data_IF_702618861666
#
_entry.id   IF_702618861666
#
_cell.length_a   1.000
_cell.length_b   1.000
_cell.length_c   1.000
_cell.angle_alpha   90.00
_cell.angle_beta   90.00
_cell.angle_gamma   90.00
#
_symmetry.space_group_name_H-M   'P 1'
#
loop_
_entity.id
_entity.type
_entity.pdbx_description
1 polymer ?
#
# COMPACT_ATOMS: atom_id res chain seq x y z
N UNK A 1 -23.47 -22.14 -2.29
CA UNK A 1 -22.70 -21.64 -3.40
C UNK A 1 -21.94 -22.60 -4.13
N UNK A 2 -22.02 -22.79 -5.27
CA UNK A 2 -20.95 -23.52 -6.43
C UNK A 2 -19.70 -23.08 -6.37
N UNK A 3 -19.63 -22.11 -6.01
CA UNK A 3 -18.08 -21.52 -6.01
C UNK A 3 -17.63 -20.19 -4.81
N UNK A 4 -16.57 -20.53 -4.65
CA UNK A 4 -16.03 -19.42 -3.29
C UNK A 4 -14.99 -18.65 -3.89
N UNK A 5 -14.88 -17.44 -4.06
CA UNK A 5 -13.83 -16.39 -4.49
C UNK A 5 -13.04 -15.94 -3.00
N UNK A 6 -11.99 -16.39 -3.04
CA UNK A 6 -11.11 -15.90 -1.99
C UNK A 6 -9.96 -15.15 -2.60
N UNK A 7 -9.66 -13.70 -2.38
CA UNK A 7 -8.47 -13.00 -2.92
C UNK A 7 -7.11 -13.21 -2.68
N UNK A 8 -6.49 -14.05 -1.50
CA UNK A 8 -5.36 -14.70 -1.14
C UNK A 8 -5.53 -16.31 -1.20
N UNK A 9 -4.63 -17.00 -1.94
CA UNK A 9 -4.66 -18.18 -1.30
C UNK A 9 -4.10 -18.75 -0.06
N UNK A 10 -3.54 -17.66 0.80
CA UNK A 10 -3.33 -17.68 2.07
C UNK A 10 -4.21 -17.86 2.73
N UNK A 11 -5.46 -17.17 2.31
CA UNK A 11 -7.10 -17.73 3.01
C UNK A 11 -7.58 -18.76 2.93
N UNK A 12 -7.07 -20.08 2.15
CA UNK A 12 -8.07 -20.41 2.24
C UNK A 12 -7.60 -21.62 3.18
N UNK A 13 -6.91 -21.81 4.13
CA UNK A 13 -6.68 -22.43 5.38
C UNK A 13 -7.82 -22.00 6.44
N UNK A 14 -7.79 -20.66 6.87
CA UNK A 14 -8.34 -19.95 8.06
C UNK A 14 -10.36 -20.22 7.31
N UNK A 15 -10.31 -19.94 5.58
CA UNK A 15 -11.68 -19.93 5.25
C UNK A 15 -12.45 -21.58 5.51
N UNK A 16 -11.23 -22.48 5.37
CA UNK A 16 -12.00 -24.05 5.46
C UNK A 16 -12.18 -24.38 7.01
N UNK A 17 -11.39 -23.96 7.39
CA UNK A 17 -11.43 -24.01 9.33
C UNK A 17 -12.79 -23.28 9.73
N UNK A 18 -13.26 -22.14 9.04
CA UNK A 18 -14.23 -21.45 9.24
C UNK A 18 -15.47 -21.69 8.62
N UNK A 19 -15.43 -21.96 8.02
CA UNK A 19 -16.52 -22.42 7.09
C UNK A 19 -17.06 -23.86 7.19
N UNK A 20 -16.14 -24.89 7.88
CA UNK A 20 -16.56 -25.99 7.93
C UNK A 20 -16.23 -27.20 6.74
N UNK A 21 -16.15 -26.48 5.83
CA UNK A 21 -16.26 -27.44 3.92
C UNK A 21 -15.27 -27.91 4.42
N UNK A 22 -15.36 -29.63 3.23
CA UNK A 22 -14.71 -30.86 3.57
C UNK A 22 -13.61 -30.20 2.76
N UNK A 23 -12.98 -29.72 1.59
CA UNK A 23 -12.36 -29.27 0.90
C UNK A 23 -12.30 -28.09 0.56
N UNK A 24 -10.99 -28.21 -0.35
CA UNK A 24 -10.66 -26.48 -1.27
C UNK A 24 -12.05 -26.93 -2.88
N UNK A 25 -12.16 -27.85 -3.06
CA UNK A 25 -12.65 -28.03 -4.84
C UNK A 25 -13.82 -27.02 -5.19
N UNK A 26 -14.35 -26.56 -4.49
CA UNK A 26 -15.07 -25.08 -4.80
C UNK A 26 -14.65 -23.32 -4.62
N UNK A 27 -13.14 -23.91 -4.18
CA UNK A 27 -12.42 -22.17 -3.81
C UNK A 27 -11.70 -22.32 -4.99
N UNK A 28 -11.39 -21.06 -5.30
CA UNK A 28 -11.09 -20.27 -6.56
C UNK A 28 -10.12 -18.87 -6.28
N UNK A 29 -9.22 -18.59 -6.44
CA UNK A 29 -8.30 -17.45 -6.23
C UNK A 29 -8.68 -15.88 -7.22
N UNK A 30 -9.11 -15.16 -7.38
CA UNK A 30 -9.46 -14.19 -7.73
C UNK A 30 -8.90 -12.84 -7.03
N UNK A 31 -7.66 -12.21 -7.37
CA UNK A 31 -7.54 -10.79 -6.32
C UNK A 31 -8.33 -10.16 -7.05
N UNK A 32 -8.23 -8.84 -6.09
CA UNK A 32 -8.92 -7.69 -7.08
C UNK A 32 -7.98 -7.11 -8.03
N UNK A 33 -9.05 -6.23 -9.13
CA UNK A 33 -8.38 -5.86 -9.78
C UNK A 33 -7.96 -4.44 -9.82
N UNK A 34 -7.14 -3.79 -10.13
CA UNK A 34 -6.67 -2.29 -10.32
C UNK A 34 -8.13 -1.41 -10.53
N UNK A 35 -7.79 -0.29 -9.91
CA UNK A 35 -8.74 0.57 -9.92
C UNK A 35 -8.50 1.81 -10.99
N UNK A 36 -7.45 1.61 -11.80
CA UNK A 36 -6.69 2.46 -13.11
C UNK A 36 -6.48 1.83 -13.84
N UNK A 37 -6.73 2.10 -15.19
CA UNK A 37 -6.28 1.66 -16.18
C UNK A 37 -5.11 1.78 -17.34
N UNK A 38 -4.68 3.20 -16.83
CA UNK A 38 -3.13 3.75 -17.13
C UNK A 38 -2.19 2.78 -16.27
N UNK A 39 -0.76 2.51 -16.82
CA UNK A 39 0.52 2.59 -15.85
C UNK A 39 1.56 3.56 -16.28
N UNK A 40 1.98 3.58 -15.02
CA UNK A 40 2.77 5.02 -14.76
C UNK A 40 4.03 4.52 -15.98
N UNK A 41 4.27 5.80 -16.94
CA UNK A 41 5.79 5.45 -17.73
C UNK A 41 6.87 5.80 -16.85
N UNK A 42 7.45 5.03 -17.02
CA UNK A 42 9.24 4.96 -16.24
C UNK A 42 9.20 6.26 -16.59
N UNK A 43 9.43 6.39 -18.00
CA UNK A 43 10.37 7.24 -18.74
C UNK A 43 10.16 9.25 -17.82
N UNK A 44 8.73 8.97 -17.10
CA UNK A 44 9.14 10.35 -16.22
C UNK A 44 9.39 10.23 -14.83
N UNK A 45 10.23 9.38 -14.78
CA UNK A 45 10.47 9.02 -13.06
C UNK A 45 10.64 10.07 -12.57
N UNK A 46 11.70 11.34 -13.72
CA UNK A 46 12.42 12.54 -12.99
C UNK A 46 10.92 13.44 -12.59
N UNK A 47 10.28 13.20 -12.90
CA UNK A 47 8.66 13.88 -12.35
C UNK A 47 8.18 13.86 -10.73
N UNK A 48 8.79 12.60 -10.47
CA UNK A 48 8.10 12.06 -9.21
C UNK A 48 8.94 12.76 -8.52
N UNK A 49 8.33 13.10 -7.09
CA UNK A 49 8.45 14.10 -6.04
C UNK A 49 8.91 13.72 -5.04
N UNK A 50 9.74 14.22 -4.36
CA UNK A 50 10.20 13.77 -2.77
C UNK A 50 8.72 13.72 -1.84
N UNK A 51 7.82 13.26 -1.59
CA UNK A 51 6.76 13.15 -1.16
C UNK A 51 6.30 11.43 -1.33
N UNK A 52 6.03 11.34 0.19
CA UNK A 52 5.25 9.61 0.82
C UNK A 52 4.06 9.98 1.13
N UNK A 53 2.86 9.18 0.43
CA UNK A 53 2.04 9.05 0.24
C UNK A 53 1.07 7.94 1.16
N UNK A 54 0.16 8.24 1.70
CA UNK A 54 -1.16 7.35 2.64
C UNK A 54 -2.39 7.94 2.08
N UNK A 55 -2.81 6.80 1.35
CA UNK A 55 -4.71 6.92 0.65
C UNK A 55 -5.13 5.84 1.55
N UNK A 56 -6.39 6.33 2.23
CA UNK A 56 -6.50 5.93 3.30
C UNK A 56 -7.91 7.04 4.34
N UNK A 57 -9.00 5.85 4.54
CA UNK A 57 -9.99 6.04 5.60
C UNK A 57 -9.37 6.81 6.62
N UNK A 58 -9.66 7.75 7.11
CA UNK A 58 -9.01 8.33 8.55
C UNK A 58 -9.23 7.46 9.90
N UNK A 59 -9.23 6.08 10.50
CA UNK A 59 -9.58 5.74 11.22
C UNK A 59 -8.31 5.26 12.25
N UNK A 60 -8.39 4.83 13.19
CA UNK A 60 -7.40 4.48 13.80
C UNK A 60 -7.13 3.05 13.44
N UNK A 61 -8.50 2.37 13.78
CA UNK A 61 -8.82 0.83 13.49
C UNK A 61 -9.46 0.55 12.32
N UNK A 62 -8.84 -0.25 11.18
CA UNK A 62 -7.66 -0.88 11.41
C UNK A 62 -6.48 0.18 10.74
N UNK A 63 -6.38 1.11 10.27
CA UNK A 63 -5.28 2.22 9.81
C UNK A 63 -4.19 2.51 10.26
N UNK A 64 -3.88 2.87 11.58
CA UNK A 64 -3.33 2.93 12.50
C UNK A 64 -2.36 4.19 12.37
N UNK A 65 -3.30 5.41 11.43
CA UNK A 65 -2.54 6.52 10.88
C UNK A 65 -1.43 7.33 12.02
N UNK A 66 -1.80 7.15 13.25
CA UNK A 66 -1.18 7.46 14.87
C UNK A 66 0.20 7.10 14.62
N UNK A 67 0.80 5.86 13.77
CA UNK A 67 1.81 4.88 13.88
C UNK A 67 2.58 5.75 12.79
N UNK A 68 1.70 5.86 11.81
CA UNK A 68 2.65 6.50 10.64
C UNK A 68 2.87 7.97 10.97
N UNK A 69 2.18 8.47 11.89
CA UNK A 69 2.31 9.83 12.52
C UNK A 69 3.92 10.12 13.21
N UNK A 70 3.60 8.58 14.11
CA UNK A 70 4.94 8.41 14.73
C UNK A 70 6.40 8.40 13.90
N UNK A 71 6.10 7.35 13.52
CA UNK A 71 7.39 6.90 12.00
C UNK A 71 7.75 8.37 11.76
N UNK A 72 6.99 9.65 11.40
CA UNK A 72 6.97 10.56 10.35
C UNK A 72 7.52 11.39 11.37
N UNK A 73 7.22 11.62 12.77
CA UNK A 73 8.35 12.22 13.68
C UNK A 73 9.51 12.01 13.82
N UNK A 74 9.97 10.75 13.51
CA UNK A 74 11.38 10.55 13.44
C UNK A 74 11.87 10.38 11.91
N UNK A 75 11.34 11.02 11.16
CA UNK A 75 12.15 11.11 9.72
C UNK A 75 12.11 12.72 9.51
N UNK A 76 11.26 13.32 10.27
CA UNK A 76 11.51 15.16 9.95
C UNK A 76 12.62 15.27 10.94
N UNK A 77 13.46 14.40 11.94
CA UNK A 77 14.57 14.96 12.74
C UNK A 77 15.74 14.52 12.14
N UNK A 78 15.14 14.06 10.69
CA UNK A 78 16.62 14.02 9.92
C UNK A 78 16.72 15.35 8.99
N UNK A 79 17.26 16.16 8.67
CA UNK A 79 17.74 17.56 8.36
C UNK A 79 17.87 17.19 6.89
N UNK A 80 18.72 16.27 6.81
CA UNK A 80 19.57 15.56 5.16
C UNK A 80 17.53 15.15 4.67
N UNK A 81 16.44 14.81 5.12
CA UNK A 81 15.76 14.81 5.07
C UNK A 81 14.70 15.78 4.29
N UNK A 82 14.86 17.27 4.72
CA UNK A 82 14.15 17.97 4.33
C UNK A 82 13.00 18.74 3.72
N UNK A 83 13.71 18.00 2.48
CA UNK A 83 12.51 18.05 1.25
C UNK A 83 11.28 17.29 0.84
N UNK A 84 11.29 16.05 1.98
CA UNK A 84 10.61 15.06 2.17
C UNK A 84 9.35 15.41 2.33
N UNK A 85 8.07 15.28 1.82
CA UNK A 85 6.63 15.43 2.80
C UNK A 85 5.82 14.37 2.47
N UNK A 86 5.21 14.14 3.75
CA UNK A 86 3.97 12.90 3.86
C UNK A 86 2.57 13.59 3.28
N UNK A 87 1.78 13.23 2.69
CA UNK A 87 0.72 13.81 2.30
C UNK A 87 -0.47 11.99 2.62
N UNK A 88 -1.70 12.64 3.05
CA UNK A 88 -2.36 12.17 3.61
C UNK A 88 -3.62 12.07 2.94
N UNK A 89 -4.32 11.34 2.10
CA UNK A 89 -5.35 11.36 1.16
C UNK A 89 -6.40 10.54 2.04
N UNK A 90 -7.35 11.42 2.33
CA UNK A 90 -8.82 10.33 2.64
C UNK A 90 -9.48 11.54 3.82
N UNK A 91 -10.85 10.92 4.64
CA UNK A 91 -11.19 11.39 5.14
C UNK A 91 -11.61 10.58 6.35
N UNK A 92 -12.03 10.86 7.25
CA UNK A 92 -12.44 9.91 8.75
C UNK A 92 -12.88 10.64 9.80
N UNK A 93 -13.63 9.91 10.58
CA UNK A 93 -13.45 10.56 12.01
C UNK A 93 -12.81 10.95 12.93
N UNK A 94 -11.97 10.29 12.77
CA UNK A 94 -10.66 10.40 13.44
C UNK A 94 -9.25 11.69 12.63
N UNK A 95 -9.74 12.64 11.96
CA UNK A 95 -8.55 13.54 10.95
C UNK A 95 -8.31 14.56 12.21
N UNK A 96 -9.50 14.71 13.14
CA UNK A 96 -9.00 16.52 14.17
C UNK A 96 -8.27 15.66 15.11
N UNK A 97 -8.48 14.29 15.69
CA UNK A 97 -7.43 14.06 16.08
C UNK A 97 -5.70 13.63 16.01
N UNK A 98 -5.72 13.26 14.66
CA UNK A 98 -4.69 13.04 13.66
C UNK A 98 -4.16 14.23 13.60
N UNK A 99 -4.55 15.88 13.27
CA UNK A 99 -4.20 17.01 13.31
C UNK A 99 -3.94 17.52 14.63
N UNK A 100 -4.24 17.10 15.73
CA UNK A 100 -4.02 17.77 17.21
C UNK A 100 -2.55 16.67 17.44
N UNK A 101 -2.49 15.38 16.69
CA UNK A 101 -0.75 14.54 17.02
C UNK A 101 0.01 15.38 16.05
N UNK A 102 -0.33 15.84 14.85
CA UNK A 102 0.78 17.10 13.84
C UNK A 102 1.21 17.49 15.24
N UNK A 103 0.40 18.57 15.49
CA UNK A 103 0.56 19.70 16.57
C UNK A 103 1.54 19.38 17.45
N UNK A 104 1.18 18.00 18.58
CA UNK A 104 1.35 17.86 19.51
C UNK A 104 3.04 17.09 18.96
N UNK A 105 3.54 16.92 18.24
CA UNK A 105 4.81 16.46 17.79
C UNK A 105 5.47 17.50 16.71
N UNK A 106 5.25 18.54 16.59
CA UNK A 106 5.66 19.49 16.36
C UNK A 106 5.85 19.66 14.72
N UNK A 107 5.28 18.58 14.14
CA UNK A 107 5.61 18.35 12.57
C UNK A 107 5.29 19.20 11.82
N UNK A 108 6.06 19.30 10.99
CA UNK A 108 5.85 20.31 9.98
C UNK A 108 5.68 20.47 8.29
N UNK A 109 5.48 19.12 7.95
CA UNK A 109 5.82 18.51 7.00
C UNK A 109 4.73 17.41 6.40
N UNK A 110 3.40 17.40 7.45
CA UNK A 110 2.45 16.39 7.27
C UNK A 110 1.31 17.50 6.61
N UNK A 111 0.55 16.64 5.42
CA UNK A 111 -0.48 17.65 4.59
C UNK A 111 -1.90 16.63 4.97
N UNK A 112 -2.49 16.89 5.20
CA UNK A 112 -4.00 16.12 4.49
C UNK A 112 -5.09 17.07 4.04
N UNK A 113 -4.81 16.12 2.80
CA UNK A 113 -5.84 16.69 1.33
C UNK A 113 -6.91 16.32 1.01
N UNK A 114 -7.47 15.62 2.58
CA UNK A 114 -9.39 15.65 2.22
C UNK A 114 -9.42 14.34 1.44
N UNK A 115 -10.87 14.44 0.69
CA UNK A 115 -11.06 13.42 0.08
C UNK A 115 -11.09 14.16 -1.36
N UNK A 116 -10.13 13.05 -2.01
CA UNK A 116 -9.97 13.65 -3.27
C UNK A 116 -10.03 12.42 -4.32
N UNK A 117 -9.43 12.74 -5.43
CA UNK A 117 -9.18 11.53 -6.50
C UNK A 117 -7.48 11.40 -6.03
N UNK A 118 -7.23 9.99 -5.86
CA UNK A 118 -5.76 9.79 -5.04
C UNK A 118 -5.15 9.50 -6.45
N UNK A 119 -5.64 9.19 -7.70
CA UNK A 119 -4.73 9.04 -9.13
C UNK A 119 -2.97 10.22 -8.91
N UNK A 120 -4.08 11.39 -9.15
CA UNK A 120 -3.14 12.49 -9.16
C UNK A 120 -1.77 12.35 -8.14
N UNK A 121 -2.50 11.68 -7.27
CA UNK A 121 -1.13 11.57 -5.87
C UNK A 121 -0.44 10.95 -6.14
N UNK A 122 -0.89 9.60 -6.37
CA UNK A 122 -0.12 8.00 -6.77
C UNK A 122 0.89 8.38 -7.78
N UNK A 123 0.32 9.46 -9.18
CA UNK A 123 1.12 10.10 -9.90
C UNK A 123 2.50 11.11 -9.71
N UNK A 124 2.11 11.49 -8.99
CA UNK A 124 3.16 12.35 -8.47
C UNK A 124 4.08 12.12 -7.12
N UNK A 125 3.54 11.11 -6.25
CA UNK A 125 4.46 10.79 -5.07
C UNK A 125 5.67 9.49 -5.58
N UNK A 126 6.54 9.61 -4.96
CA UNK A 126 8.16 8.35 -4.80
C UNK A 126 7.51 6.90 -4.05
N UNK A 127 6.89 7.49 -2.94
CA UNK A 127 6.63 6.14 -1.68
C UNK A 127 5.51 6.39 -1.43
N UNK A 128 4.68 5.38 -1.33
CA UNK A 128 3.18 4.79 -0.41
C UNK A 128 3.86 4.27 1.07
N UNK A 129 3.26 4.50 2.02
CA UNK A 129 3.09 4.09 2.99
C UNK A 129 1.60 3.44 3.19
N UNK A 130 1.93 2.40 4.58
CA UNK A 130 1.00 1.78 4.75
C UNK A 130 1.21 1.05 6.33
N UNK A 131 0.20 1.59 7.39
CA UNK A 131 0.34 1.07 8.65
C UNK A 131 -0.65 0.49 9.04
N UNK A 132 -1.47 -0.38 8.56
CA UNK A 132 -2.95 -1.01 8.91
C UNK A 132 -2.17 -2.14 9.31
N UNK A 133 -2.75 -2.60 10.36
CA UNK A 133 -2.89 -3.36 11.10
C UNK A 133 -3.62 -5.41 10.25
N UNK A 134 -4.44 -4.31 9.73
CA UNK A 134 -5.63 -5.49 8.74
C UNK A 134 -5.70 -4.60 7.62
N UNK A 135 -5.47 -5.94 6.39
CA UNK A 135 -6.23 -5.35 5.19
C UNK A 135 -6.86 -6.90 4.73
N UNK A 136 -8.19 -6.87 3.41
CA UNK A 136 -8.80 -7.89 3.26
C UNK A 136 -7.86 -8.13 1.15
N UNK A 137 -7.17 -7.04 0.88
CA UNK A 137 -6.43 -7.13 -0.10
C UNK A 137 -4.76 -5.94 0.17
N UNK A 138 -5.54 -4.99 0.41
CA UNK A 138 -4.99 -3.43 0.29
C UNK A 138 -4.52 -3.01 -0.99
N UNK A 139 -5.78 -3.00 -1.85
CA UNK A 139 -5.94 -2.22 -2.46
C UNK A 139 -5.05 -0.96 -3.38
N UNK A 140 -4.89 0.27 -2.18
CA UNK A 140 -4.12 1.12 -2.48
C UNK A 140 -2.52 0.69 -2.53
N UNK A 141 -1.77 -0.60 -2.12
CA UNK A 141 -0.80 -0.91 -2.81
C UNK A 141 -0.66 -1.15 -3.91
N UNK A 142 -1.29 -1.90 -4.43
CA UNK A 142 -1.74 -2.38 -6.10
C UNK A 142 -1.85 -0.88 -6.86
N UNK A 143 -2.27 0.05 -6.45
CA UNK A 143 -2.69 1.30 -7.33
C UNK A 143 -1.47 2.19 -7.29
N UNK A 144 -0.55 2.37 -5.68
CA UNK A 144 0.20 2.62 -5.43
C UNK A 144 1.63 2.24 -6.79
N UNK A 145 1.50 1.22 -6.95
CA UNK A 145 2.49 0.01 -7.56
C UNK A 145 2.09 0.77 -8.82
N UNK A 146 1.03 0.57 -9.25
CA UNK A 146 0.63 0.65 -10.85
C UNK A 146 1.37 2.14 -11.37
N UNK A 147 1.45 3.19 -10.24
CA UNK A 147 2.09 4.58 -10.64
C UNK A 147 3.57 4.86 -9.85
N UNK A 148 3.73 3.36 -9.89
CA UNK A 148 5.14 3.21 -9.57
C UNK A 148 5.97 4.01 -8.12
N UNK A 149 5.10 4.23 -7.13
CA UNK A 149 5.39 4.63 -6.35
C UNK A 149 5.61 3.26 -5.12
N UNK A 150 7.00 2.83 -4.55
CA UNK A 150 8.00 1.81 -3.47
C UNK A 150 6.64 1.56 -2.42
N UNK A 151 6.11 0.52 -2.43
CA UNK A 151 4.99 0.63 -1.03
C UNK A 151 5.99 -0.06 -0.09
N UNK A 152 6.07 0.45 1.42
CA UNK A 152 6.45 0.01 2.67
C UNK A 152 5.18 -0.22 2.99
N UNK A 153 4.62 -1.42 3.75
CA UNK A 153 3.68 -1.89 4.87
C UNK A 153 4.22 -2.62 6.09
N UNK A 154 3.81 -2.94 7.03
CA UNK A 154 3.85 -4.03 8.08
C UNK A 154 2.60 -5.29 7.36
N UNK A 155 3.88 -6.18 7.24
CA UNK A 155 3.49 -7.27 7.35
C UNK A 155 2.43 -8.12 8.30
N UNK A 156 1.13 -7.75 8.65
CA UNK A 156 -0.06 -7.67 9.47
C UNK A 156 -1.13 -8.25 8.91
N UNK A 157 -0.87 -8.49 7.40
CA UNK A 157 -1.90 -9.13 6.46
C UNK A 157 -1.83 -10.07 5.60
N UNK A 158 -2.30 -11.27 5.38
CA UNK A 158 -2.29 -12.40 5.03
C UNK A 158 -1.60 -12.29 3.38
N UNK A 159 -2.69 -11.38 2.58
CA UNK A 159 -2.42 -11.21 1.23
C UNK A 159 -1.29 -9.76 0.97
N UNK A 160 -0.47 -9.61 1.85
CA UNK A 160 0.59 -8.92 1.61
C UNK A 160 1.81 -9.34 0.62
N UNK A 161 1.77 -10.43 1.13
CA UNK A 161 2.80 -11.38 -0.05
C UNK A 161 3.22 -11.29 -1.48
N UNK A 162 1.37 -11.69 -1.59
CA UNK A 162 0.79 -11.69 -2.62
C UNK A 162 1.18 -10.38 -3.89
N UNK A 163 1.25 -9.39 -2.91
CA UNK A 163 1.74 -8.06 -3.71
C UNK A 163 3.02 -7.25 -3.44
N UNK A 164 3.66 -7.85 -2.27
CA UNK A 164 4.62 -7.06 -2.35
C UNK A 164 5.97 -8.60 -2.04
N UNK A 165 6.83 -8.37 -2.96
CA UNK A 165 8.16 -9.50 -2.74
C UNK A 165 9.23 -8.19 -1.93
N UNK A 166 9.28 -8.44 -0.82
CA UNK A 166 10.07 -7.93 -0.31
C UNK A 166 11.66 -7.78 -0.71
N UNK A 167 12.07 -6.19 -1.00
CA UNK A 167 13.53 -6.23 -1.53
C UNK A 167 13.44 -5.64 -3.09
N UNK A 168 12.29 -6.45 -3.86
CA UNK A 168 12.45 -6.48 -4.91
C UNK A 168 11.40 -4.96 -5.62
N UNK A 169 9.89 -5.15 -5.27
CA UNK A 169 9.03 -4.29 -5.16
C UNK A 169 8.35 -2.94 -4.35
N UNK A 170 9.13 -3.43 -3.14
CA UNK A 170 8.92 -2.88 -1.89
C UNK A 170 9.48 -3.60 -0.90
N UNK A 171 9.41 -2.91 0.51
CA UNK A 171 9.21 -3.67 1.58
C UNK A 171 8.31 -4.08 2.48
N UNK A 172 8.23 -5.25 2.80
CA UNK A 172 7.47 -5.94 3.47
C UNK A 172 8.32 -6.08 5.13
N UNK A 173 7.48 -5.36 5.72
CA UNK A 173 8.15 -5.26 7.30
C UNK A 173 7.57 -5.91 8.43
N UNK A 174 8.20 -6.58 8.82
CA UNK A 174 7.85 -7.60 10.47
C UNK A 174 6.94 -6.48 11.04
N UNK A 175 5.57 -7.34 11.20
CA UNK A 175 4.60 -6.81 11.94
C UNK A 175 5.18 -5.75 13.68
N UNK A 176 4.62 -4.29 13.19
CA UNK A 176 5.26 -3.37 14.93
C UNK A 176 6.80 -3.45 14.84
N UNK A 177 7.45 -3.63 13.80
CA UNK A 177 9.38 -3.09 13.42
C UNK A 177 9.23 -1.81 13.26
N UNK A 178 8.58 -0.97 14.02
CA UNK A 178 9.23 0.57 13.95
C UNK A 178 10.40 0.75 13.43
N UNK A 179 11.17 0.13 13.83
CA UNK A 179 13.10 0.79 14.10
C UNK A 179 13.32 0.23 12.18
N UNK A 180 12.68 -0.41 11.77
CA UNK A 180 12.95 -1.37 10.46
C UNK A 180 12.19 -0.65 9.32
N UNK A 181 10.58 -0.21 10.04
CA UNK A 181 10.37 0.51 9.03
C UNK A 181 10.85 2.23 8.84
N UNK A 182 11.42 2.73 9.92
CA UNK A 182 11.83 3.85 9.89
C UNK A 182 13.18 3.45 8.77
N UNK A 183 14.08 2.69 9.22
CA UNK A 183 15.47 2.27 8.42
C UNK A 183 15.45 2.15 6.83
N UNK A 184 14.43 1.31 6.86
CA UNK A 184 13.82 0.98 5.30
C UNK A 184 13.34 2.41 4.29
N UNK A 185 12.38 3.50 5.09
CA UNK A 185 11.91 4.38 4.90
C UNK A 185 13.04 5.51 4.53
N UNK A 186 13.95 5.65 5.24
CA UNK A 186 15.12 6.66 5.05
C UNK A 186 16.18 6.01 4.24
N UNK A 187 16.19 4.98 3.65
CA UNK A 187 16.87 4.00 2.97
C UNK A 187 16.42 4.75 1.53
N UNK A 188 14.98 4.13 1.19
CA UNK A 188 14.18 4.61 0.05
C UNK A 188 14.82 6.22 -0.53
N UNK A 189 13.83 7.21 0.63
CA UNK A 189 14.51 8.47 0.68
C UNK A 189 15.98 8.78 -0.13
N UNK A 190 17.18 8.29 0.17
CA UNK A 190 18.42 8.60 0.22
C UNK A 190 18.83 8.04 -0.88
N UNK A 191 18.81 6.71 -1.26
CA UNK A 191 18.76 6.17 -2.98
C UNK A 191 18.24 5.99 -3.81
N UNK A 192 18.16 7.53 -4.68
CA UNK A 192 17.12 7.19 -5.87
C UNK A 192 17.22 5.88 -6.65
N UNK A 193 18.47 5.63 -6.82
CA UNK A 193 18.57 4.18 -7.46
C UNK A 193 17.85 3.17 -7.30
N UNK A 194 18.28 2.59 -6.07
CA UNK A 194 17.47 1.74 -5.48
C UNK A 194 15.88 2.21 -5.37
N UNK A 195 15.10 3.46 -5.10
CA UNK A 195 14.32 3.46 -5.20
C UNK A 195 13.62 3.37 -6.84
N UNK A 196 13.92 4.22 -7.53
CA UNK A 196 14.07 3.83 -9.22
C UNK A 196 14.09 2.87 -9.46
N UNK A 197 14.88 1.84 -9.53
CA UNK A 197 14.64 -0.14 -9.71
C UNK A 197 13.51 -0.23 -9.08
N UNK A 198 13.08 0.03 -7.50
CA UNK A 198 11.88 -0.98 -6.87
C UNK A 198 10.78 -0.32 -7.60
N UNK A 199 10.58 1.32 -7.88
CA UNK A 199 9.35 1.53 -9.11
C UNK A 199 9.27 0.75 -9.92
N UNK A 200 10.30 0.79 -11.25
CA UNK A 200 10.05 -0.44 -12.28
C UNK A 200 8.99 -1.70 -12.29
N UNK A 201 9.85 -2.31 -11.04
CA UNK A 201 9.95 -3.57 -10.11
C UNK A 201 8.28 -3.70 -9.68
N UNK A 202 7.76 -2.93 -9.41
CA UNK A 202 6.02 -2.70 -8.46
C UNK A 202 5.34 -1.99 -9.86
N UNK A 203 5.58 -1.29 -10.44
CA UNK A 203 4.85 -1.17 -11.89
C UNK A 203 4.78 -2.68 -12.69
N UNK A 204 6.19 -3.11 -12.85
CA UNK A 204 5.86 -4.74 -13.84
C UNK A 204 4.94 -5.38 -12.79
N UNK A 205 5.41 -5.66 -11.38
CA UNK A 205 4.25 -6.62 -10.40
C UNK A 205 2.79 -6.67 -10.50
N UNK A 206 2.69 -5.13 -10.58
CA UNK A 206 1.07 -4.73 -10.55
C UNK A 206 0.13 -5.01 -11.81
N UNK A 207 1.00 -5.17 -12.89
CA UNK A 207 0.23 -6.03 -14.36
C UNK A 207 -0.42 -6.98 -14.15
N UNK A 208 -0.11 -8.09 -13.03
CA UNK A 208 -1.00 -9.53 -12.71
C UNK A 208 -2.48 -9.02 -12.60
N UNK A 209 -2.47 -7.69 -11.88
CA UNK A 209 -4.10 -7.09 -11.27
C UNK A 209 -4.81 -6.13 -12.40
N UNK A 210 -4.40 -5.74 -13.29
CA UNK A 210 -4.78 -5.41 -14.57
C UNK A 210 -6.46 -6.11 -14.49
N UNK A 211 -7.22 -5.50 -15.19
CA UNK A 211 -8.30 -5.50 -15.51
C UNK A 211 -8.80 -6.40 -16.25
N UNK A 212 -8.37 -6.78 -17.29
CA UNK A 212 -8.07 -7.73 -18.46
C UNK A 212 -7.62 -9.01 -17.83
N UNK A 213 -6.93 -8.95 -17.12
CA UNK A 213 -6.16 -10.55 -16.33
C UNK A 213 -7.36 -11.05 -15.63
N UNK A 214 -7.70 -9.79 -14.41
CA UNK A 214 -8.79 -10.44 -13.54
C UNK A 214 -10.15 -10.63 -14.54
N UNK A 215 -10.44 -9.96 -15.49
CA UNK A 215 -12.00 -10.30 -16.27
C UNK A 215 -11.90 -11.76 -16.57
N UNK A 216 -10.81 -11.93 -17.32
CA UNK A 216 -10.70 -13.75 -17.34
C UNK A 216 -10.07 -14.64 -16.64
N UNK A 217 -10.05 -14.12 -15.19
CA UNK A 217 -10.07 -15.55 -14.34
C UNK A 217 -11.06 -15.55 -14.35
N UNK A 218 -12.20 -14.27 -13.84
CA UNK A 218 -13.35 -14.33 -13.68
C UNK A 218 -14.66 -15.46 -14.89
N UNK A 219 -14.52 -15.20 -16.16
CA UNK A 219 -15.37 -15.80 -17.23
C UNK A 219 -14.35 -17.14 -16.87
N UNK A 220 -13.43 -17.63 -16.65
CA UNK A 220 -12.88 -19.34 -16.11
C UNK A 220 -14.14 -19.56 -15.58
N UNK A 221 -14.13 -18.68 -14.06
CA UNK A 221 -14.76 -19.36 -13.12
C UNK A 221 -16.68 -19.64 -13.40
N UNK A 222 -17.04 -18.72 -14.27
CA UNK A 222 -18.24 -18.22 -14.56
C UNK A 222 -18.47 -19.63 -15.54
N UNK A 223 -17.24 -20.10 -16.55
CA UNK A 223 -18.01 -20.59 -17.48
C UNK A 223 -17.22 -22.66 -16.78
N UNK A 224 -17.02 -22.88 -15.56
CA UNK A 224 -17.12 -23.90 -15.45
C UNK A 224 -18.08 -24.36 -14.34
#
# INVERSE_FOLDING_TARGET
>A
ADKVILLSSHFKKPFLEYSHLKDDSKIRIIHNALSFHSFYDLANYNHKKKEVLIVSRLEEEPKRISLALKIWKEIETDHTLSEWKLKIVGHGKMESWYKSLVIHYGLQRVFFEGTKNPEPYYNEASIFMMTSSFEGWGLTLTEAQQYGCVPLAFHSFASLTDIITDKVNGFAIPNDDISLYIKQMKLLMTDEKLRKSMSANAIESSKQFSIEIIIKKWMEVINE
#
